data_IF_348405063420
#
_entry.id   IF_348405063420
#
_cell.length_a   1.000
_cell.length_b   1.000
_cell.length_c   1.000
_cell.angle_alpha   90.00
_cell.angle_beta   90.00
_cell.angle_gamma   90.00
#
_symmetry.space_group_name_H-M   'P 1'
#
loop_
_entity.id
_entity.type
_entity.pdbx_description
1 polymer ?
#
# COMPACT_ATOMS: atom_id res chain seq x y z
N UNK A 1 -7.60 -26.99 1.94
CA UNK A 1 -9.06 -26.53 2.45
C UNK A 1 -10.05 -27.46 1.29
N UNK A 2 -11.19 -27.47 1.48
CA UNK A 2 -12.56 -27.74 0.84
C UNK A 2 -12.46 -26.57 0.14
N UNK A 3 -12.69 -27.37 -1.53
CA UNK A 3 -13.25 -26.08 -2.23
C UNK A 3 -14.83 -26.10 -2.57
N UNK A 4 -15.39 -25.14 -2.45
CA UNK A 4 -16.76 -24.67 -2.60
C UNK A 4 -17.30 -23.63 -4.08
N UNK A 5 -17.15 -24.03 -5.10
CA UNK A 5 -17.59 -23.66 -6.20
C UNK A 5 -18.61 -22.57 -5.93
N UNK A 6 -18.39 -21.50 -6.41
CA UNK A 6 -18.87 -20.12 -6.75
C UNK A 6 -19.36 -19.87 -7.68
N UNK A 7 -18.54 -19.62 -8.82
CA UNK A 7 -18.89 -19.45 -10.15
C UNK A 7 -19.59 -17.76 -9.98
N UNK A 8 -19.67 -17.02 -9.51
CA UNK A 8 -20.17 -15.66 -9.53
C UNK A 8 -19.27 -14.86 -10.59
N UNK A 9 -20.07 -13.78 -11.28
CA UNK A 9 -19.76 -12.94 -11.67
C UNK A 9 -20.31 -11.70 -11.22
N UNK A 10 -19.96 -10.49 -11.16
CA UNK A 10 -20.39 -9.10 -10.53
C UNK A 10 -19.81 -8.23 -10.98
N UNK A 11 -20.22 -7.00 -11.50
CA UNK A 11 -20.03 -5.70 -12.00
C UNK A 11 -19.61 -4.79 -10.30
N UNK A 12 -18.47 -4.50 -10.34
CA UNK A 12 -17.91 -2.91 -9.28
C UNK A 12 -17.15 -2.25 -9.36
N UNK A 13 -17.16 -1.15 -8.99
CA UNK A 13 -16.11 -0.16 -9.26
C UNK A 13 -15.38 -0.09 -10.78
N UNK A 14 -16.29 0.07 -11.95
CA UNK A 14 -16.39 0.16 -13.28
C UNK A 14 -14.97 -1.15 -13.63
N UNK A 15 -15.09 -2.61 -12.63
CA UNK A 15 -14.19 -3.47 -13.23
C UNK A 15 -15.38 -4.85 -13.15
N UNK A 16 -14.91 -5.51 -13.95
CA UNK A 16 -15.94 -7.00 -14.42
C UNK A 16 -14.92 -7.86 -13.32
N UNK A 17 -15.90 -8.46 -12.05
CA UNK A 17 -14.77 -9.32 -11.09
C UNK A 17 -15.44 -11.20 -11.23
N UNK A 18 -14.70 -12.17 -11.29
CA UNK A 18 -15.69 -13.43 -11.23
C UNK A 18 -14.61 -14.00 -10.00
N UNK A 19 -16.18 -14.49 -8.97
CA UNK A 19 -15.43 -14.76 -7.73
C UNK A 19 -15.50 -16.49 -7.99
N UNK A 20 -14.02 -17.25 -8.54
CA UNK A 20 -14.73 -18.60 -8.79
C UNK A 20 -14.88 -19.82 -7.60
N UNK A 21 -14.20 -19.81 -6.79
CA UNK A 21 -14.15 -20.26 -5.82
C UNK A 21 -14.11 -19.74 -4.20
N UNK A 22 -14.65 -20.29 -3.01
CA UNK A 22 -14.02 -20.26 -1.45
C UNK A 22 -13.13 -21.54 -1.19
N UNK A 23 -12.77 -21.47 -0.56
CA UNK A 23 -11.69 -22.57 0.73
C UNK A 23 -11.82 -22.98 1.84
N UNK A 24 -12.82 -23.95 2.80
CA UNK A 24 -12.86 -23.80 4.12
C UNK A 24 -11.61 -24.49 4.34
N UNK A 25 -11.12 -23.91 5.22
CA UNK A 25 -10.22 -24.08 5.99
C UNK A 25 -10.09 -24.25 7.42
N UNK A 26 -8.92 -25.26 7.53
CA UNK A 26 -8.90 -25.05 9.50
C UNK A 26 -9.28 -24.31 10.01
N UNK A 27 -8.39 -22.92 9.73
CA UNK A 27 -8.38 -21.56 10.36
C UNK A 27 -9.56 -21.10 10.09
N UNK A 28 -9.82 -20.91 8.77
CA UNK A 28 -11.27 -19.54 8.12
C UNK A 28 -11.02 -19.96 6.88
N UNK A 29 -12.44 -19.01 6.44
CA UNK A 29 -12.54 -19.11 5.03
C UNK A 29 -11.14 -18.64 4.22
N UNK A 30 -11.13 -18.46 2.58
CA UNK A 30 -10.20 -18.13 2.08
C UNK A 30 -10.87 -18.22 0.29
N UNK A 31 -10.95 -17.18 -0.04
CA UNK A 31 -11.69 -16.55 -1.32
C UNK A 31 -10.88 -15.81 -2.26
N UNK A 32 -10.87 -16.40 -3.81
CA UNK A 32 -10.22 -15.92 -4.64
C UNK A 32 -10.63 -14.76 -5.65
N UNK A 33 -11.00 -13.70 -5.89
CA UNK A 33 -11.08 -12.73 -6.70
C UNK A 33 -10.49 -12.54 -7.52
N UNK A 34 -10.97 -12.42 -8.84
CA UNK A 34 -10.40 -12.22 -10.24
C UNK A 34 -10.81 -11.00 -10.74
N UNK A 35 -10.39 -9.59 -10.43
CA UNK A 35 -10.65 -8.42 -11.31
C UNK A 35 -10.31 -8.83 -13.06
N UNK A 36 -10.94 -8.64 -13.82
CA UNK A 36 -10.12 -8.10 -15.15
C UNK A 36 -10.15 -7.11 -15.76
N UNK A 37 -8.67 -6.82 -16.36
CA UNK A 37 -8.99 -5.42 -17.21
C UNK A 37 -8.53 -5.19 -18.30
N UNK A 38 -9.42 -4.15 -19.23
CA UNK A 38 -8.88 -4.59 -20.93
C UNK A 38 -7.54 -4.10 -20.95
N UNK A 39 -7.08 -5.42 -22.07
CA UNK A 39 -5.46 -5.62 -22.31
C UNK A 39 -5.27 -3.82 -23.03
N UNK A 40 -6.56 -3.39 -23.85
CA UNK A 40 -6.10 -1.95 -24.13
C UNK A 40 -5.83 -0.99 -23.53
N UNK A 41 -6.05 -1.04 -22.21
CA UNK A 41 -6.40 -0.13 -21.19
C UNK A 41 -4.72 -0.17 -20.45
N UNK A 42 -4.32 -1.23 -20.07
CA UNK A 42 -2.73 -1.54 -19.56
C UNK A 42 -1.84 -1.13 -20.68
N UNK A 43 -2.15 -1.41 -21.72
CA UNK A 43 -1.12 -0.74 -23.39
C UNK A 43 -1.24 1.02 -22.96
N UNK A 44 -2.30 1.36 -22.84
CA UNK A 44 -2.59 2.68 -22.74
C UNK A 44 -1.89 3.42 -22.07
N UNK A 45 -1.98 2.66 -20.24
CA UNK A 45 -0.89 3.19 -19.36
C UNK A 45 0.38 2.69 -19.66
N UNK A 46 0.88 1.66 -20.33
CA UNK A 46 2.25 1.56 -20.24
C UNK A 46 2.87 2.39 -21.31
N UNK A 47 2.31 2.85 -22.67
CA UNK A 47 2.75 3.83 -23.05
C UNK A 47 2.86 5.21 -22.67
N UNK A 48 1.74 5.55 -21.74
CA UNK A 48 2.03 6.90 -21.04
C UNK A 48 3.20 7.18 -20.32
N UNK A 49 3.46 6.36 -19.64
CA UNK A 49 4.38 6.04 -18.39
C UNK A 49 6.01 5.60 -19.29
N UNK A 50 5.68 4.87 -20.00
CA UNK A 50 6.98 4.35 -21.12
C UNK A 50 7.52 3.24 -20.49
N UNK A 51 6.83 2.33 -20.05
CA UNK A 51 6.59 1.20 -19.14
C UNK A 51 7.39 -0.17 -20.10
N UNK A 52 8.35 -0.21 -20.11
CA UNK A 52 9.07 -1.69 -21.05
C UNK A 52 8.88 -3.45 -20.22
N UNK A 53 9.77 -2.93 -18.83
CA UNK A 53 9.19 -4.12 -18.09
C UNK A 53 8.36 -3.38 -16.27
N UNK A 54 8.25 -4.77 -15.53
CA UNK A 54 8.22 -4.29 -14.52
C UNK A 54 8.94 -3.67 -13.44
N UNK A 55 10.38 -3.87 -13.77
CA UNK A 55 11.54 -3.11 -13.37
C UNK A 55 12.22 -1.75 -13.37
N UNK A 56 11.38 -1.15 -14.40
CA UNK A 56 11.58 0.30 -14.80
C UNK A 56 10.53 1.26 -14.16
N UNK A 57 9.86 0.31 -13.45
CA UNK A 57 8.71 1.14 -11.78
C UNK A 57 9.24 2.07 -11.31
N UNK A 58 10.78 1.48 -10.56
CA UNK A 58 11.04 2.06 -9.12
C UNK A 58 12.20 2.85 -9.33
N UNK A 59 13.19 2.33 -10.53
CA UNK A 59 14.41 3.17 -10.48
C UNK A 59 14.53 4.91 -10.98
N UNK A 60 13.70 4.68 -12.03
CA UNK A 60 13.91 6.17 -12.62
C UNK A 60 12.71 7.13 -12.54
N UNK A 61 11.71 7.09 -11.40
CA UNK A 61 10.61 7.95 -11.17
C UNK A 61 11.24 8.54 -9.53
N UNK A 62 10.45 9.79 -9.52
CA UNK A 62 10.15 10.16 -8.10
C UNK A 62 9.15 9.83 -7.67
N UNK A 63 9.63 9.76 -6.42
CA UNK A 63 8.51 9.05 -5.56
C UNK A 63 6.35 9.42 -5.86
N UNK A 64 6.91 10.68 -5.97
CA UNK A 64 5.79 11.43 -6.63
C UNK A 64 4.90 11.01 -8.02
N UNK A 65 5.98 10.49 -8.86
CA UNK A 65 5.46 9.91 -9.91
C UNK A 65 5.40 8.21 -10.14
N UNK A 66 6.32 8.16 -8.71
CA UNK A 66 5.73 6.34 -8.55
C UNK A 66 4.16 6.32 -7.82
N UNK A 67 3.63 7.48 -7.29
CA UNK A 67 2.47 7.16 -5.95
C UNK A 67 1.37 7.68 -7.64
N UNK A 68 1.93 8.68 -8.69
CA UNK A 68 1.08 8.69 -9.49
C UNK A 68 1.08 6.93 -10.59
N UNK A 69 2.01 6.95 -10.95
CA UNK A 69 1.93 5.26 -11.62
C UNK A 69 1.29 4.54 -10.95
N UNK A 70 1.06 3.99 -9.38
CA UNK A 70 0.18 3.47 -8.94
C UNK A 70 -1.25 3.38 -8.98
N UNK A 71 -1.73 5.30 -8.88
CA UNK A 71 -3.04 5.39 -8.39
C UNK A 71 -3.34 4.60 -10.33
N UNK A 72 -2.56 5.36 -11.00
CA UNK A 72 -3.28 4.94 -12.68
C UNK A 72 -2.70 3.91 -12.76
N UNK A 73 -2.23 2.88 -12.38
CA UNK A 73 -2.19 1.52 -13.08
C UNK A 73 -3.48 0.52 -13.07
N UNK A 74 -4.16 0.24 -14.12
CA UNK A 74 -5.27 -0.43 -13.96
C UNK A 74 -5.08 -1.95 -12.90
N UNK A 75 -4.01 -2.51 -13.14
CA UNK A 75 -3.93 -3.43 -12.68
C UNK A 75 -3.67 -3.31 -11.10
N UNK A 76 -3.19 -2.24 -10.61
CA UNK A 76 -3.18 -1.64 -8.92
C UNK A 76 -4.73 -1.68 -8.30
N UNK A 77 -5.15 -2.02 -7.99
CA UNK A 77 -6.87 -1.77 -6.69
C UNK A 77 -6.68 -2.50 -5.82
N UNK A 78 -7.26 -1.49 -4.65
CA UNK A 78 -6.93 -1.92 -3.49
C UNK A 78 -8.40 -1.71 -3.19
N UNK A 79 -9.31 -2.35 -2.36
CA UNK A 79 -10.41 -3.11 -1.59
C UNK A 79 -10.58 -3.45 0.17
N UNK A 80 -11.07 -3.46 0.69
CA UNK A 80 -11.82 -4.03 1.91
C UNK A 80 -12.71 -5.44 1.63
N UNK A 81 -12.15 -6.16 1.57
CA UNK A 81 -13.50 -7.44 1.43
C UNK A 81 -13.97 -7.55 2.94
N UNK A 82 -15.46 -7.64 3.11
CA UNK A 82 -15.82 -8.39 4.36
C UNK A 82 -17.34 -9.21 4.02
N UNK A 83 -16.96 -10.28 4.39
CA UNK A 83 -17.72 -11.61 4.53
C UNK A 83 -19.34 -11.63 5.99
N UNK A 84 -20.18 -12.11 4.98
CA UNK A 84 -21.14 -12.58 5.96
C UNK A 84 -21.40 -14.23 5.78
N UNK A 85 -21.02 -15.58 6.62
CA UNK A 85 -21.52 -16.19 6.85
C UNK A 85 -21.84 -17.19 7.68
N UNK A 86 -23.43 -17.40 6.84
CA UNK A 86 -24.70 -18.19 7.79
C UNK A 86 -25.23 -17.09 9.48
N UNK A 87 -25.29 -15.47 8.84
CA UNK A 87 -25.54 -14.77 9.45
C UNK A 87 -24.07 -14.07 10.48
N UNK A 88 -22.66 -14.72 10.19
CA UNK A 88 -22.01 -14.14 11.03
C UNK A 88 -20.97 -13.70 9.82
N UNK A 89 -20.41 -12.29 10.12
CA UNK A 89 -19.39 -11.32 10.07
C UNK A 89 -18.02 -12.26 9.89
N UNK A 90 -17.43 -12.29 9.15
CA UNK A 90 -15.92 -12.55 8.91
C UNK A 90 -14.95 -11.40 8.39
N UNK A 91 -14.29 -11.15 9.11
CA UNK A 91 -13.12 -10.23 8.89
C UNK A 91 -12.06 -10.31 8.00
N UNK A 92 -11.71 -9.63 7.00
CA UNK A 92 -10.73 -9.91 6.38
C UNK A 92 -9.37 -9.96 7.36
N UNK A 93 -8.50 -10.94 7.07
CA UNK A 93 -7.48 -10.33 8.24
C UNK A 93 -5.63 -10.32 6.72
N UNK A 94 -5.76 -11.15 6.20
CA UNK A 94 -4.84 -11.00 5.26
C UNK A 94 -5.18 -11.62 3.75
N UNK A 95 -4.08 -10.91 3.21
CA UNK A 95 -4.14 -11.30 1.18
C UNK A 95 -2.68 -11.06 0.28
N UNK A 96 -2.88 -11.94 -0.22
CA UNK A 96 -2.06 -11.71 -1.21
C UNK A 96 -2.70 -11.43 -2.68
N UNK A 97 -1.96 -10.58 -3.90
CA UNK A 97 -2.33 -10.29 -4.74
C UNK A 97 -1.66 -10.93 -5.84
N UNK A 98 -2.04 -11.63 -6.91
CA UNK A 98 -0.88 -11.74 -8.30
C UNK A 98 -1.25 -10.63 -9.80
N UNK A 99 -0.53 -10.42 -10.19
CA UNK A 99 -0.61 -9.35 -11.79
C UNK A 99 -0.22 -10.75 -13.13
N UNK A 100 -1.69 -10.41 -14.00
CA UNK A 100 -0.97 -10.86 -15.11
C UNK A 100 -1.13 -9.52 -16.01
N UNK A 101 -0.23 -9.52 -17.18
CA UNK A 101 -0.52 -8.12 -17.96
C UNK A 101 0.30 -8.98 -19.08
N UNK A 102 -0.84 -9.21 -20.12
CA UNK A 102 -1.14 -9.70 -21.21
C UNK A 102 -0.05 -8.99 -22.51
N UNK A 103 0.21 -7.45 -22.05
CA UNK A 103 1.22 -6.91 -22.95
C UNK A 103 2.85 -7.04 -22.57
N UNK A 104 3.24 -7.62 -21.48
CA UNK A 104 4.09 -8.30 -21.57
C UNK A 104 4.76 -9.14 -22.16
N UNK A 105 6.08 -9.32 -22.42
CA UNK A 105 6.82 -10.54 -23.19
C UNK A 105 7.08 -11.26 -22.01
N UNK A 106 7.23 -12.46 -22.32
CA UNK A 106 6.81 -13.45 -21.72
C UNK A 106 8.46 -13.57 -21.19
N UNK A 107 9.86 -13.13 -21.43
CA UNK A 107 11.19 -13.29 -21.06
C UNK A 107 10.70 -12.24 -20.16
N UNK A 108 9.98 -11.34 -19.79
CA UNK A 108 10.60 -10.16 -19.12
C UNK A 108 9.93 -9.76 -17.85
N UNK A 109 9.09 -10.91 -17.75
CA UNK A 109 8.27 -10.97 -16.55
C UNK A 109 7.95 -11.74 -15.80
N UNK A 110 8.25 -12.68 -14.35
CA UNK A 110 7.75 -13.51 -13.84
C UNK A 110 6.31 -13.51 -13.27
N UNK A 111 5.46 -14.14 -14.83
CA UNK A 111 4.16 -14.20 -14.16
C UNK A 111 3.34 -15.90 -13.72
N UNK A 112 4.34 -16.52 -13.61
CA UNK A 112 4.02 -18.14 -13.34
C UNK A 112 3.23 -18.54 -12.91
N UNK A 113 3.00 -17.65 -11.94
CA UNK A 113 1.71 -17.82 -10.38
C UNK A 113 0.63 -18.00 -11.10
N UNK A 114 0.05 -16.26 -11.56
CA UNK A 114 -0.69 -15.93 -12.30
C UNK A 114 -1.22 -16.60 -13.66
N UNK A 115 -0.74 -16.59 -14.08
CA UNK A 115 -0.81 -17.57 -15.57
C UNK A 115 -0.90 -19.12 -14.56
N UNK A 116 -0.51 -20.04 -13.80
CA UNK A 116 -1.38 -20.89 -13.00
C UNK A 116 -2.57 -21.18 -12.45
N UNK A 117 -2.88 -20.10 -11.98
CA UNK A 117 -4.49 -19.47 -11.27
C UNK A 117 -5.45 -19.16 -12.62
N UNK A 118 -4.33 -18.55 -13.68
CA UNK A 118 -5.89 -18.07 -14.91
C UNK A 118 -6.28 -19.47 -15.81
N UNK A 119 -4.79 -20.61 -15.53
CA UNK A 119 -4.85 -21.82 -16.31
C UNK A 119 -6.04 -23.22 -15.41
N UNK A 120 -6.01 -22.51 -14.18
CA UNK A 120 -6.71 -23.26 -12.92
C UNK A 120 -8.51 -22.69 -12.99
N UNK A 121 -8.76 -21.20 -12.97
CA UNK A 121 -10.02 -21.23 -12.94
C UNK A 121 -10.63 -20.77 -14.69
N UNK A 122 -9.87 -21.29 -15.89
CA UNK A 122 -10.32 -21.23 -17.26
C UNK A 122 -10.69 -19.75 -17.11
N UNK A 123 -10.15 -18.44 -16.78
CA UNK A 123 -9.61 -17.70 -17.40
C UNK A 123 -9.01 -17.27 -18.48
N UNK A 124 -9.81 -16.19 -19.31
CA UNK A 124 -9.07 -15.88 -20.83
C UNK A 124 -7.86 -15.09 -20.64
N UNK A 125 -6.93 -15.75 -20.86
CA UNK A 125 -5.63 -14.52 -21.01
C UNK A 125 -5.15 -13.59 -22.26
N UNK A 126 -6.54 -12.99 -22.93
CA UNK A 126 -6.44 -12.14 -23.59
C UNK A 126 -6.81 -10.50 -22.88
N UNK A 127 -6.94 -11.03 -22.03
CA UNK A 127 -7.18 -9.80 -20.63
C UNK A 127 -6.09 -9.59 -19.48
N UNK A 128 -5.66 -8.94 -19.05
CA UNK A 128 -5.25 -8.60 -17.87
C UNK A 128 -6.12 -9.41 -16.81
N UNK A 129 -5.56 -9.38 -15.92
CA UNK A 129 -5.78 -10.18 -14.53
C UNK A 129 -5.46 -9.87 -13.15
N UNK A 130 -6.33 -9.21 -12.22
CA UNK A 130 -5.92 -9.47 -10.70
C UNK A 130 -6.34 -10.23 -10.04
N UNK A 131 -5.33 -11.28 -9.53
CA UNK A 131 -6.16 -12.35 -8.72
C UNK A 131 -5.91 -12.17 -6.81
N UNK A 132 -6.88 -11.65 -6.42
CA UNK A 132 -6.63 -11.37 -5.14
C UNK A 132 -6.94 -13.02 -3.94
N UNK A 133 -5.93 -13.37 -3.36
CA UNK A 133 -6.52 -14.34 -1.97
C UNK A 133 -6.20 -13.62 -0.76
N UNK A 134 -7.77 -13.52 -0.28
CA UNK A 134 -8.17 -12.90 0.77
C UNK A 134 -8.34 -14.06 2.02
N UNK A 135 -8.16 -14.01 2.96
CA UNK A 135 -8.26 -14.94 4.14
C UNK A 135 -9.21 -14.23 5.55
N UNK A 136 -10.03 -15.32 6.03
CA UNK A 136 -10.98 -14.54 7.23
C UNK A 136 -11.17 -15.51 7.89
N UNK A 137 -10.43 -15.17 9.06
CA UNK A 137 -10.62 -16.11 10.19
C UNK A 137 -11.82 -16.43 10.67
N UNK A 138 -12.21 -17.78 11.64
CA UNK A 138 -13.52 -18.26 12.14
C UNK A 138 -13.76 -17.12 13.25
N UNK A 139 -14.93 -16.81 13.38
CA UNK A 139 -14.98 -16.30 14.38
C UNK A 139 -15.59 -17.13 15.40
N UNK A 140 -14.97 -18.43 15.69
CA UNK A 140 -15.26 -19.11 16.66
C UNK A 140 -14.67 -20.38 16.07
N UNK A 141 -15.76 -21.70 16.28
CA UNK A 141 -15.55 -23.33 15.61
C UNK A 141 -15.33 -22.92 14.22
N UNK A 142 -14.99 -24.03 13.64
CA UNK A 142 -15.37 -24.12 11.67
C UNK A 142 -16.67 -24.71 11.31
N UNK A 143 -17.05 -23.54 10.97
CA UNK A 143 -18.05 -23.65 10.02
C UNK A 143 -18.14 -24.76 8.98
N UNK A 144 -19.02 -26.33 9.28
CA UNK A 144 -18.75 -27.51 8.47
C UNK A 144 -20.19 -27.42 7.81
N UNK A 145 -21.09 -26.28 7.28
CA UNK A 145 -22.25 -26.28 6.63
C UNK A 145 -22.08 -24.68 6.29
N UNK A 146 -22.26 -24.20 4.97
CA UNK A 146 -22.22 -22.74 4.68
C UNK A 146 -23.89 -23.18 3.70
N UNK A 147 -24.60 -21.71 4.60
CA UNK A 147 -26.02 -22.10 4.16
C UNK A 147 -26.38 -20.65 3.09
N UNK A 148 -25.48 -19.77 3.75
CA UNK A 148 -25.63 -18.52 2.98
C UNK A 148 -24.00 -17.96 3.26
N UNK A 149 -23.86 -17.17 1.74
CA UNK A 149 -22.92 -16.36 2.16
C UNK A 149 -22.82 -14.66 1.25
N UNK A 150 -22.70 -13.95 1.75
CA UNK A 150 -22.74 -12.58 1.34
C UNK A 150 -21.27 -11.98 1.19
N UNK A 151 -21.24 -11.20 0.48
CA UNK A 151 -19.75 -10.50 0.84
C UNK A 151 -20.60 -8.93 0.42
N UNK A 152 -19.46 -8.22 1.12
CA UNK A 152 -18.93 -6.48 0.83
C UNK A 152 -17.94 -6.10 0.30
N UNK A 153 -17.88 -5.20 -0.25
CA UNK A 153 -16.89 -4.88 -0.86
C UNK A 153 -16.76 -3.64 -0.81
N UNK A 154 -15.91 -2.74 -0.07
CA UNK A 154 -15.08 -1.36 -0.01
C UNK A 154 -14.17 -0.78 -0.53
N UNK A 155 -13.88 -0.31 -1.68
CA UNK A 155 -13.13 0.70 -2.04
C UNK A 155 -12.29 1.26 -1.17
N UNK A 156 -10.68 0.93 -1.08
CA UNK A 156 -9.76 1.70 -0.44
C UNK A 156 -9.41 3.35 -0.85
N UNK A 157 -9.59 3.97 0.51
CA UNK A 157 -9.11 5.46 0.09
C UNK A 157 -8.12 5.47 -1.12
N UNK A 158 -8.26 6.57 -1.78
CA UNK A 158 -7.44 6.98 -2.90
C UNK A 158 -6.43 8.03 -2.54
N UNK A 159 -4.94 7.62 -2.53
CA UNK A 159 -4.56 8.43 -2.25
C UNK A 159 -3.90 9.91 -3.39
N UNK A 160 -3.61 10.73 -2.92
CA UNK A 160 -3.68 12.02 -3.58
C UNK A 160 -2.44 12.93 -2.91
N UNK A 161 -1.58 13.50 -3.64
CA UNK A 161 -0.68 14.53 -2.92
C UNK A 161 -1.60 15.64 -3.30
N UNK A 162 -0.93 16.72 -2.27
CA UNK A 162 -1.52 17.96 -2.14
C UNK A 162 -0.18 19.37 -2.40
N UNK A 163 -0.14 19.91 -1.42
CA UNK A 163 1.02 20.89 -1.72
C UNK A 163 1.92 20.46 -0.92
N UNK A 164 3.40 20.84 -1.21
CA UNK A 164 4.50 20.86 -1.17
C UNK A 164 5.02 22.09 -0.07
N UNK A 165 5.71 21.86 1.05
CA UNK A 165 5.91 23.01 1.81
C UNK A 165 7.46 22.88 2.68
N UNK A 166 7.98 23.84 3.14
CA UNK A 166 9.02 23.65 4.00
C UNK A 166 8.77 24.52 5.30
N UNK A 167 9.52 24.12 6.32
CA UNK A 167 9.10 24.68 7.66
C UNK A 167 10.31 24.71 8.41
N UNK A 168 10.90 26.00 9.27
CA UNK A 168 12.03 25.91 9.79
C UNK A 168 11.90 25.92 11.24
N UNK A 169 11.14 26.84 11.55
CA UNK A 169 10.78 27.06 13.00
C UNK A 169 9.17 26.48 13.68
N UNK A 170 9.18 26.56 14.94
CA UNK A 170 8.10 26.27 15.73
C UNK A 170 7.09 27.79 15.57
N UNK A 171 5.73 27.70 15.04
CA UNK A 171 4.83 29.02 15.07
C UNK A 171 5.17 29.27 13.26
N UNK A 172 5.75 28.38 12.62
CA UNK A 172 5.38 28.48 10.95
C UNK A 172 4.23 28.06 10.73
N UNK A 173 3.53 28.85 9.83
CA UNK A 173 2.41 28.67 9.39
C UNK A 173 2.19 28.42 7.92
N UNK A 174 1.70 26.94 7.48
CA UNK A 174 1.33 26.91 6.11
C UNK A 174 -0.05 26.72 5.56
N UNK A 175 -0.48 27.32 4.44
CA UNK A 175 -1.83 26.95 3.83
C UNK A 175 -1.91 26.02 2.68
N UNK A 176 -2.32 25.32 2.85
CA UNK A 176 -3.29 24.32 1.73
C UNK A 176 -4.18 24.67 1.40
N UNK A 177 -4.82 23.57 0.43
CA UNK A 177 -5.87 23.69 -0.19
C UNK A 177 -6.48 22.03 -0.12
N UNK A 178 -7.06 20.96 -0.37
CA UNK A 178 -7.61 20.02 -0.57
C UNK A 178 -8.07 19.55 -1.99
N UNK A 179 -7.36 18.53 -2.52
CA UNK A 179 -7.14 18.92 -4.17
C UNK A 179 -8.73 18.59 -4.64
N UNK A 180 -10.13 18.05 -3.80
CA UNK A 180 -11.25 17.63 -4.17
C UNK A 180 -11.99 18.72 -4.08
N UNK A 181 -12.35 18.78 -3.02
CA UNK A 181 -12.98 19.95 -2.50
C UNK A 181 -12.86 20.86 -2.23
N UNK A 182 -11.67 21.53 -2.39
CA UNK A 182 -11.45 22.98 -2.36
C UNK A 182 -10.96 23.51 -0.89
N UNK A 183 -11.50 22.73 0.45
CA UNK A 183 -11.38 23.25 1.67
C UNK A 183 -10.11 23.63 1.47
N UNK A 184 -9.63 25.29 2.22
CA UNK A 184 -8.62 25.44 2.94
C UNK A 184 -8.09 25.32 4.35
N UNK A 185 -6.85 24.74 4.58
CA UNK A 185 -6.35 24.44 5.59
C UNK A 185 -5.53 24.86 6.06
N UNK A 186 -5.25 25.26 7.07
CA UNK A 186 -3.90 26.05 8.31
C UNK A 186 -3.52 25.07 8.64
N UNK A 187 -2.13 24.59 8.72
CA UNK A 187 -0.66 24.14 9.58
C UNK A 187 -0.41 25.07 10.14
N UNK A 188 -0.22 24.81 11.58
CA UNK A 188 0.74 25.96 12.88
C UNK A 188 1.40 24.50 13.35
N UNK A 189 3.10 24.88 12.76
CA UNK A 189 4.16 24.18 13.08
C UNK A 189 4.32 24.31 14.93
N UNK A 190 3.89 23.05 15.87
CA UNK A 190 4.53 23.41 17.45
C UNK A 190 5.70 23.14 17.61
N UNK A 191 6.38 22.00 17.40
CA UNK A 191 7.51 21.62 17.57
C UNK A 191 8.20 21.40 16.24
N UNK A 192 9.68 21.54 16.12
CA UNK A 192 10.04 20.97 15.17
C UNK A 192 11.78 20.37 15.92
N UNK A 193 11.95 18.93 15.95
CA UNK A 193 12.80 18.52 16.95
C UNK A 193 13.85 17.23 16.01
N UNK A 194 15.21 17.27 16.51
CA UNK A 194 16.18 16.58 15.33
C UNK A 194 15.89 15.49 16.49
N UNK A 195 15.27 14.12 16.27
CA UNK A 195 15.87 12.95 17.29
C UNK A 195 16.81 11.24 16.49
N UNK A 196 17.20 10.70 17.68
CA UNK A 196 17.54 9.31 17.19
C UNK A 196 17.03 8.18 17.87
N UNK A 197 16.73 7.62 17.26
CA UNK A 197 15.83 6.28 17.32
C UNK A 197 16.91 5.40 17.54
N UNK A 198 16.42 3.85 19.01
CA UNK A 198 17.06 3.14 19.21
C UNK A 198 16.97 2.05 18.29
N UNK A 199 17.93 1.31 17.99
CA UNK A 199 18.39 0.19 17.21
C UNK A 199 18.52 -0.58 17.79
N UNK A 200 17.96 -1.03 19.46
CA UNK A 200 18.20 -2.50 20.28
C UNK A 200 17.23 -3.50 19.48
N UNK A 201 16.30 -3.33 18.27
CA UNK A 201 15.45 -3.92 17.98
C UNK A 201 15.75 -4.81 16.80
N UNK A 202 16.94 -4.05 16.09
CA UNK A 202 17.79 -4.48 14.85
C UNK A 202 18.89 -5.34 14.68
N UNK A 203 18.94 -5.83 13.80
CA UNK A 203 20.46 -6.67 13.57
C UNK A 203 21.62 -5.60 13.44
N UNK A 204 22.07 -5.26 14.59
CA UNK A 204 23.13 -4.60 15.15
C UNK A 204 24.68 -4.79 14.27
N UNK A 205 24.76 -6.51 14.58
CA UNK A 205 25.62 -7.24 13.83
C UNK A 205 25.92 -6.89 12.24
N UNK A 206 25.03 -7.25 11.48
CA UNK A 206 25.70 -7.47 9.77
C UNK A 206 25.33 -6.16 9.87
N UNK A 207 24.32 -5.02 9.82
CA UNK A 207 23.98 -3.78 9.35
C UNK A 207 24.42 -2.80 10.37
N UNK A 208 24.35 -1.67 9.36
CA UNK A 208 24.21 -0.09 9.67
C UNK A 208 23.32 0.40 9.82
N UNK A 209 22.14 1.03 10.56
CA UNK A 209 21.16 1.62 10.47
C UNK A 209 21.16 3.36 10.54
N UNK A 210 20.35 3.69 9.66
CA UNK A 210 20.04 5.26 9.98
C UNK A 210 19.47 5.49 10.77
N UNK A 211 19.92 6.52 11.54
CA UNK A 211 18.98 7.01 13.24
C UNK A 211 18.59 7.82 13.29
N UNK A 212 19.04 9.14 12.62
CA UNK A 212 18.58 10.80 12.55
C UNK A 212 17.19 10.46 11.63
N UNK A 213 16.12 11.17 12.94
CA UNK A 213 14.73 11.55 12.46
C UNK A 213 14.67 12.70 12.69
N UNK A 214 13.66 13.72 11.80
CA UNK A 214 13.36 14.82 11.94
C UNK A 214 11.45 14.43 12.66
N UNK A 215 11.27 14.77 13.93
CA UNK A 215 9.86 15.25 13.81
C UNK A 215 9.19 16.33 14.34
N UNK A 216 8.00 16.99 13.29
CA UNK A 216 7.45 17.85 13.31
C UNK A 216 6.06 17.42 14.47
N UNK A 217 5.49 18.23 15.78
CA UNK A 217 4.57 18.44 16.14
C UNK A 217 3.58 19.89 15.37
N UNK A 218 2.09 19.28 14.92
CA UNK A 218 1.67 20.42 14.27
C UNK A 218 0.08 20.58 14.86
N UNK A 219 -0.51 21.77 13.89
CA UNK A 219 -2.04 21.64 14.66
C UNK A 219 -2.66 22.01 13.01
N UNK A 220 -3.98 21.28 12.34
CA UNK A 220 -4.27 21.46 11.48
C UNK A 220 -5.74 22.58 11.59
N UNK A 221 -6.10 23.36 10.95
CA UNK A 221 -7.82 23.83 10.95
C UNK A 221 -8.46 24.79 9.79
N UNK A 222 -9.11 24.07 9.19
CA UNK A 222 -10.43 23.09 10.08
C UNK A 222 -9.83 21.77 10.36
N UNK A 223 -10.26 21.02 11.15
CA UNK A 223 -10.12 19.44 11.40
C UNK A 223 -10.58 18.85 9.89
N UNK A 224 -10.00 18.21 9.10
CA UNK A 224 -10.08 18.00 8.06
C UNK A 224 -10.97 16.61 8.26
N UNK A 225 -11.92 16.39 7.18
CA UNK A 225 -12.92 15.07 7.67
C UNK A 225 -12.30 14.07 6.69
N UNK A 226 -11.48 13.86 5.54
CA UNK A 226 -10.77 13.04 5.25
C UNK A 226 -9.48 13.30 6.01
N UNK A 227 -8.51 11.72 6.32
CA UNK A 227 -7.54 11.59 6.76
C UNK A 227 -6.30 12.10 6.17
N UNK A 228 -5.37 12.48 6.72
CA UNK A 228 -4.56 13.13 5.36
C UNK A 228 -3.19 13.28 6.01
N UNK A 229 -2.19 12.66 5.74
CA UNK A 229 -0.74 12.60 6.44
C UNK A 229 0.09 13.84 6.01
N UNK A 230 0.99 14.17 6.49
CA UNK A 230 1.96 14.83 6.32
C UNK A 230 3.45 13.82 6.07
N UNK A 231 4.37 14.03 4.77
CA UNK A 231 5.08 12.93 4.74
C UNK A 231 6.36 13.87 4.03
N UNK A 232 7.87 13.59 4.43
CA UNK A 232 9.24 14.01 3.73
C UNK A 232 9.22 13.74 2.46
N UNK A 233 9.16 14.64 1.21
CA UNK A 233 9.43 14.01 -0.22
C UNK A 233 10.48 13.62 -0.71
N UNK A 234 11.44 13.75 0.13
CA UNK A 234 12.61 13.08 -0.16
C UNK A 234 12.53 11.44 0.54
N UNK A 235 13.44 10.49 -0.09
CA UNK A 235 13.83 9.12 0.46
C UNK A 235 14.99 8.80 1.56
N UNK A 236 14.70 8.39 2.38
CA UNK A 236 15.92 8.20 3.43
C UNK A 236 17.02 7.51 3.09
N UNK A 237 17.87 7.37 4.12
CA UNK A 237 18.96 6.40 3.73
C UNK A 237 18.90 4.80 3.96
N UNK A 238 19.41 4.36 2.99
CA UNK A 238 19.44 2.97 3.49
C UNK A 238 20.38 2.17 4.21
N UNK A 239 19.66 1.09 5.27
CA UNK A 239 20.59 0.63 5.76
C UNK A 239 21.95 -0.22 5.37
N UNK A 240 23.05 -0.14 5.68
CA UNK A 240 24.46 -0.20 4.66
C UNK A 240 24.96 -1.67 5.83
N UNK A 241 25.52 -3.37 4.74
CA UNK A 241 25.94 -3.97 5.08
C UNK A 241 27.35 -3.82 5.94
N UNK A 242 27.60 -4.28 6.91
CA UNK A 242 29.12 -4.25 7.69
C UNK A 242 29.71 -5.52 6.89
N UNK A 243 30.28 -4.87 6.13
CA UNK A 243 32.01 -5.62 5.76
C UNK A 243 32.76 -6.52 6.83
N UNK A 244 32.76 -7.40 6.76
CA UNK A 244 33.54 -8.31 7.83
C UNK A 244 34.73 -8.08 8.21
N UNK A 245 35.40 -7.82 8.29
CA UNK A 245 36.92 -7.64 8.29
C UNK A 245 37.81 -9.19 7.86
N UNK A 246 37.57 -9.54 6.73
CA UNK A 246 38.56 -10.57 6.38
C UNK A 246 38.72 -10.05 4.63
N UNK A 247 39.89 -10.09 5.06
CA UNK A 247 41.27 -10.40 3.76
C UNK A 247 40.90 -9.53 2.47
N UNK A 248 41.61 -8.55 1.60
CA UNK A 248 41.19 -8.25 0.39
C UNK A 248 41.78 -9.37 -0.78
N UNK A 249 40.35 -9.86 -1.33
CA UNK A 249 40.83 -10.73 -2.52
C UNK A 249 39.33 -11.43 -2.79
N UNK A 250 38.09 -10.80 -2.84
CA UNK A 250 37.20 -11.61 -3.66
C UNK A 250 36.55 -10.18 -3.64
N UNK A 251 36.12 -9.19 -4.58
CA UNK A 251 35.23 -8.75 -5.26
C UNK A 251 33.84 -9.61 -5.81
N UNK A 252 33.01 -9.75 -4.96
CA UNK A 252 31.71 -10.10 -5.72
C UNK A 252 30.41 -9.29 -4.99
N UNK A 253 30.23 -8.32 -5.84
CA UNK A 253 29.34 -7.56 -5.47
C UNK A 253 27.57 -8.07 -5.86
N UNK A 254 27.43 -8.81 -5.03
CA UNK A 254 25.95 -9.36 -4.82
C UNK A 254 25.02 -8.56 -4.04
N UNK A 255 24.32 -8.01 -5.65
CA UNK A 255 23.26 -6.88 -4.99
C UNK A 255 21.66 -7.96 -4.74
N UNK A 256 21.15 -8.16 -2.83
CA UNK A 256 20.70 -8.39 -2.48
C UNK A 256 19.41 -7.69 -2.39
N UNK A 257 18.53 -8.17 -3.51
CA UNK A 257 17.14 -7.47 -3.43
C UNK A 257 16.66 -6.90 -2.41
N UNK A 258 16.53 -6.53 -1.15
CA UNK A 258 15.98 -6.04 -0.03
C UNK A 258 14.37 -6.16 -0.66
N UNK A 259 13.70 -7.01 -0.45
CA UNK A 259 11.83 -7.10 -0.64
C UNK A 259 11.37 -6.57 0.28
N UNK A 260 11.60 -4.91 1.24
CA UNK A 260 10.97 -4.10 2.09
C UNK A 260 9.82 -3.71 1.34
N UNK A 261 8.87 -4.11 1.74
CA UNK A 261 7.51 -3.13 1.67
C UNK A 261 7.86 -2.03 2.51
N UNK A 262 8.01 -0.82 1.71
CA UNK A 262 7.90 0.24 2.79
C UNK A 262 6.44 0.12 3.95
N UNK A 263 6.55 -0.52 4.79
CA UNK A 263 5.59 -0.27 5.42
C UNK A 263 5.86 0.93 6.35
N UNK A 264 4.59 1.94 6.45
CA UNK A 264 4.40 3.17 6.54
C UNK A 264 5.42 3.74 7.79
N UNK A 265 5.23 4.83 8.27
CA UNK A 265 6.11 5.43 9.26
C UNK A 265 6.02 4.65 10.65
N UNK A 266 6.77 4.70 11.43
CA UNK A 266 7.06 4.14 12.70
C UNK A 266 5.89 5.07 13.44
N UNK A 267 4.68 4.80 13.92
CA UNK A 267 4.06 5.88 15.00
C UNK A 267 4.72 6.16 15.80
N UNK A 268 5.86 6.83 16.13
CA UNK A 268 6.15 7.24 17.37
C UNK A 268 4.96 8.33 18.15
N UNK A 269 4.00 7.32 18.67
CA UNK A 269 2.77 7.60 19.60
C UNK A 269 4.01 8.74 21.25
N UNK A 270 4.28 10.01 20.88
CA UNK A 270 4.49 10.79 21.85
C UNK A 270 2.71 10.79 22.35
N UNK A 271 2.86 10.30 23.97
CA UNK A 271 2.11 10.60 24.53
C UNK A 271 1.63 12.02 25.29
N UNK A 272 1.09 12.66 24.87
CA UNK A 272 1.25 13.96 25.68
C UNK A 272 -0.60 14.49 26.23
N UNK A 273 0.05 14.83 27.32
CA UNK A 273 -1.71 14.51 28.18
C UNK A 273 -2.54 16.08 28.43
N UNK A 274 -2.36 16.80 27.07
CA UNK A 274 -2.69 17.69 26.73
C UNK A 274 -3.98 17.80 26.12
N UNK A 275 -5.06 18.36 26.60
CA UNK A 275 -6.17 18.12 25.42
C UNK A 275 -6.33 19.48 23.63
N UNK A 276 -5.50 19.32 23.50
CA UNK A 276 -4.80 19.80 22.14
C UNK A 276 -4.52 18.55 21.03
N UNK A 277 -5.56 18.54 20.26
CA UNK A 277 -4.89 17.05 19.29
C UNK A 277 -3.33 17.72 18.34
N UNK A 278 -2.78 17.44 18.66
CA UNK A 278 -1.39 17.32 17.96
C UNK A 278 -1.38 16.60 16.94
N UNK A 279 -0.99 16.73 16.04
CA UNK A 279 -0.66 15.77 14.80
C UNK A 279 0.83 15.64 14.65
N UNK A 280 1.50 14.54 14.24
CA UNK A 280 2.92 14.86 14.08
C UNK A 280 3.51 13.75 12.89
N UNK A 281 4.43 14.47 12.38
CA UNK A 281 4.82 13.76 11.14
C UNK A 281 6.49 13.49 11.31
N UNK A 282 7.26 12.51 10.48
CA UNK A 282 8.41 12.43 10.72
C UNK A 282 9.17 11.96 9.01
N UNK A 283 10.41 12.56 9.27
CA UNK A 283 11.03 12.71 8.06
C UNK A 283 11.67 11.31 7.99
N UNK A 284 12.34 11.31 6.96
CA UNK A 284 13.28 9.35 6.31
C UNK A 284 13.96 9.52 7.44
N UNK A 285 14.62 8.56 7.63
CA UNK A 285 15.85 8.02 8.75
C UNK A 285 16.98 8.49 7.63
N UNK A 286 17.95 9.12 8.52
CA UNK A 286 19.20 9.39 8.12
C UNK A 286 20.48 9.09 8.67
N UNK A 287 21.61 8.74 8.10
CA UNK A 287 22.76 8.35 8.91
C UNK A 287 23.27 9.70 10.11
N UNK A 288 23.24 11.51 9.34
CA UNK A 288 23.07 12.22 9.81
C UNK A 288 21.82 13.19 10.24
N UNK A 289 22.08 14.14 10.97
CA UNK A 289 21.21 14.85 10.81
C UNK A 289 20.96 15.81 9.46
N UNK A 290 19.27 16.05 9.09
CA UNK A 290 19.05 17.17 8.07
C UNK A 290 20.24 18.14 8.23
N UNK A 291 20.87 18.60 6.87
CA UNK A 291 21.76 19.76 7.23
C UNK A 291 20.85 21.26 6.68
N UNK A 292 19.87 20.62 5.63
CA UNK A 292 19.06 21.60 5.00
C UNK A 292 17.46 21.32 5.11
N UNK A 293 16.34 22.51 5.10
CA UNK A 293 15.44 22.16 5.18
C UNK A 293 14.66 21.25 4.60
N UNK A 294 13.79 20.36 5.60
CA UNK A 294 13.03 19.24 5.19
C UNK A 294 12.29 19.66 4.05
N UNK A 295 11.84 19.15 2.51
CA UNK A 295 10.41 19.29 2.24
C UNK A 295 9.56 18.35 2.26
N UNK A 296 8.11 18.72 2.92
CA UNK A 296 7.55 18.18 3.33
C UNK A 296 6.34 18.38 1.96
N UNK A 297 5.32 17.51 2.04
CA UNK A 297 4.02 17.39 1.34
C UNK A 297 2.90 16.48 2.15
N UNK A 298 1.92 16.99 1.77
CA UNK A 298 0.37 16.70 2.20
C UNK A 298 -0.31 15.67 1.13
N UNK A 299 -0.28 14.57 1.89
CA UNK A 299 -0.97 13.40 1.37
C UNK A 299 -2.74 12.85 2.17
N UNK A 300 -3.42 13.21 0.94
CA UNK A 300 -4.97 13.08 1.48
C UNK A 300 -5.22 11.85 1.06
N UNK A 301 -5.92 10.89 2.25
CA UNK A 301 -6.86 9.81 1.72
C UNK A 301 -8.24 9.73 1.61
N UNK A 302 -8.61 10.16 0.15
CA UNK A 302 -9.67 10.54 -0.44
C UNK A 302 -10.76 9.26 -0.18
N UNK A 303 -11.73 9.46 0.78
CA UNK A 303 -12.53 7.92 0.85
C UNK A 303 -13.33 7.88 -0.55
N UNK A 304 -13.55 6.89 -1.15
CA UNK A 304 -14.29 6.41 -2.20
C UNK A 304 -15.70 5.82 -2.02
N UNK A 305 -17.14 6.35 -1.97
CA UNK A 305 -17.92 5.98 -1.56
C UNK A 305 -18.93 4.95 -2.81
N UNK A 306 -18.07 4.21 -2.70
CA UNK A 306 -18.40 2.59 -3.60
C UNK A 306 -18.61 1.64 -3.05
N UNK A 307 -19.56 0.98 -1.94
CA UNK A 307 -19.80 -0.29 -1.62
C UNK A 307 -20.39 -1.24 -2.61
N UNK A 308 -20.03 -2.40 -2.87
CA UNK A 308 -20.43 -3.21 -3.37
C UNK A 308 -21.02 -4.39 -2.30
N UNK A 309 -22.57 -4.55 -2.17
CA UNK A 309 -23.35 -5.83 -1.64
C UNK A 309 -23.45 -6.99 -2.47
N UNK A 310 -23.23 -8.20 -2.27
CA UNK A 310 -23.48 -9.44 -2.94
C UNK A 310 -24.10 -10.56 -2.56
N UNK A 311 -24.62 -11.13 -2.88
CA UNK A 311 -25.21 -12.51 -2.44
C UNK A 311 -24.41 -13.67 -3.21
N UNK A 312 -23.65 -14.55 -2.55
CA UNK A 312 -22.62 -15.60 -3.32
C UNK A 312 -23.63 -16.62 -3.16
N UNK A 313 -24.46 -17.54 -1.83
CA UNK A 313 -24.87 -18.50 -1.97
C UNK A 313 -26.17 -17.99 -1.33
#
# INVERSE_FOLDING_TARGET
GTEIRLDKRLDWAGYHWILPAAYSCGKGLVMDFCMRVEAEEIRRFMKKWNLTSENDLYENFTYEQQLQIDSENPLCFDFVPQIELNGKILQFSQGSAVSFNPCLPEEVADQSEAKSAIKYYGLDSSYGWVIYRNSFPWAGKRHTSIQSLSLTMERSPHRVIGAHFRVHAPGDVVTFSHPVSGTEYTLTVQELEQQSISTERFDTNHWTYPTCITVMSYTISPEPDDSLMIRECAEGDRPIEKVPDTDPGISETQSVGIIGGADGPIAVMAVSTLRNIYHTASSSLRFEPAKEDIEWCVEFYIKQIENGQFSLL
#
